data_IF_559874917288
#
_entry.id   IF_559874917288
#
_cell.length_a   1.000
_cell.length_b   1.000
_cell.length_c   1.000
_cell.angle_alpha   90.00
_cell.angle_beta   90.00
_cell.angle_gamma   90.00
#
_symmetry.space_group_name_H-M   'P 1'
#
loop_
_entity.id
_entity.type
_entity.pdbx_description
1 polymer ?
#
# COMPACT_ATOMS: atom_id res chain seq x y z
N UNK A 1 -0.91 -22.22 -9.22
CA UNK A 1 -1.17 -21.80 -10.16
C UNK A 1 -1.66 -20.00 -9.83
N UNK A 2 -2.78 -19.80 -8.82
CA UNK A 2 -3.31 -18.31 -8.66
C UNK A 2 -2.33 -17.49 -7.74
N UNK A 3 -2.06 -18.10 -7.01
CA UNK A 3 -0.49 -17.08 -6.65
C UNK A 3 0.57 -16.82 -7.44
N UNK A 4 0.81 -17.47 -8.47
CA UNK A 4 2.06 -17.08 -9.48
C UNK A 4 1.13 -16.02 -10.42
N UNK A 5 -0.20 -16.07 -10.60
CA UNK A 5 -0.81 -14.61 -11.40
C UNK A 5 -0.65 -13.82 -10.08
N UNK A 6 -1.07 -13.23 -8.94
CA UNK A 6 -0.54 -12.38 -8.35
C UNK A 6 0.58 -11.74 -8.41
N UNK A 7 1.69 -12.65 -8.58
CA UNK A 7 2.98 -11.78 -8.67
C UNK A 7 3.28 -11.26 -9.93
N UNK A 8 2.42 -11.70 -10.77
CA UNK A 8 2.34 -11.13 -12.75
C UNK A 8 1.64 -10.30 -12.74
N UNK A 9 0.74 -9.83 -11.65
CA UNK A 9 0.19 -8.39 -11.43
C UNK A 9 0.56 -7.34 -10.53
N UNK A 10 1.30 -7.68 -9.47
CA UNK A 10 2.35 -7.08 -9.08
C UNK A 10 3.53 -6.52 -9.83
N UNK A 11 4.06 -7.50 -10.60
CA UNK A 11 5.75 -6.76 -11.44
C UNK A 11 4.55 -5.87 -12.34
N UNK A 12 3.83 -6.24 -13.18
CA UNK A 12 3.09 -5.27 -14.06
C UNK A 12 2.59 -4.03 -13.78
N UNK A 13 1.73 -4.18 -12.69
CA UNK A 13 1.32 -2.65 -12.12
C UNK A 13 1.98 -1.58 -11.30
N UNK A 14 3.24 -2.63 -10.70
CA UNK A 14 4.41 -1.60 -10.38
C UNK A 14 5.41 -0.90 -11.16
N UNK A 15 5.81 -1.70 -12.52
CA UNK A 15 6.36 -1.20 -13.26
C UNK A 15 5.67 -0.69 -14.23
N UNK A 16 4.69 -0.36 -14.66
CA UNK A 16 3.14 0.36 -14.83
C UNK A 16 3.51 1.77 -14.48
N UNK A 17 3.20 1.82 -13.65
CA UNK A 17 3.43 3.07 -12.10
C UNK A 17 4.16 3.98 -12.15
N UNK A 18 5.72 3.18 -12.23
CA UNK A 18 7.03 3.38 -11.97
C UNK A 18 7.08 4.59 -13.65
N UNK A 19 6.86 3.98 -15.04
CA UNK A 19 6.41 4.39 -16.23
C UNK A 19 5.66 5.09 -16.55
N UNK A 20 4.49 5.00 -16.06
CA UNK A 20 3.62 5.41 -16.49
C UNK A 20 3.42 7.42 -16.41
N UNK A 21 4.12 8.23 -16.28
CA UNK A 21 4.54 9.52 -15.93
C UNK A 21 5.13 10.01 -16.60
N UNK A 22 6.30 9.52 -17.31
CA UNK A 22 6.67 9.40 -18.96
C UNK A 22 5.80 9.93 -20.10
N UNK A 23 4.93 9.42 -20.31
CA UNK A 23 4.20 9.60 -21.05
C UNK A 23 2.53 10.48 -20.54
N UNK A 24 1.91 11.56 -21.52
CA UNK A 24 0.81 11.96 -21.51
C UNK A 24 -0.35 11.15 -22.10
N UNK A 25 -0.53 10.51 -22.69
CA UNK A 25 -0.91 9.72 -23.84
C UNK A 25 -1.56 8.49 -23.10
N UNK A 26 -3.00 8.81 -23.30
CA UNK A 26 -3.13 6.82 -22.89
C UNK A 26 -3.22 6.13 -23.81
N UNK A 27 -2.77 6.18 -25.23
CA UNK A 27 -2.83 4.82 -25.72
C UNK A 27 -1.15 4.45 -26.01
N UNK A 28 -0.60 5.29 -25.17
CA UNK A 28 0.66 4.90 -24.50
C UNK A 28 1.15 4.31 -23.09
N UNK A 29 0.07 4.53 -22.51
CA UNK A 29 0.17 4.07 -21.05
C UNK A 29 -0.37 2.53 -21.52
N UNK A 30 -1.31 2.51 -22.25
CA UNK A 30 -2.19 1.35 -22.51
C UNK A 30 -0.72 0.33 -23.10
N UNK A 31 -0.40 0.94 -24.23
CA UNK A 31 0.55 0.10 -24.47
C UNK A 31 1.76 -0.17 -23.67
N UNK A 32 2.34 1.03 -22.62
CA UNK A 32 3.17 0.32 -21.44
C UNK A 32 2.79 -0.74 -20.93
N UNK A 33 1.22 -0.85 -20.01
CA UNK A 33 0.65 -1.99 -19.70
C UNK A 33 0.81 -3.36 -20.12
N UNK A 34 0.34 -3.31 -21.27
CA UNK A 34 0.52 -4.41 -22.20
C UNK A 34 1.53 -4.87 -22.28
N UNK A 35 2.98 -4.14 -22.79
CA UNK A 35 4.34 -4.31 -22.30
C UNK A 35 4.74 -4.94 -20.78
N UNK A 36 4.35 -4.18 -20.08
CA UNK A 36 4.94 -4.68 -18.63
C UNK A 36 4.08 -6.31 -18.16
N UNK A 37 3.06 -6.19 -18.84
CA UNK A 37 2.02 -7.72 -18.56
C UNK A 37 2.76 -8.77 -19.48
N UNK A 38 3.33 -8.54 -20.67
CA UNK A 38 3.55 -9.05 -21.69
C UNK A 38 5.51 -9.73 -20.71
N UNK A 39 6.10 -8.71 -20.18
CA UNK A 39 7.82 -8.95 -19.57
C UNK A 39 7.61 -9.33 -18.72
N UNK A 40 6.04 -9.38 -17.72
CA UNK A 40 5.88 -9.90 -16.54
C UNK A 40 6.22 -11.97 -16.60
N UNK A 41 5.59 -12.14 -18.24
CA UNK A 41 5.77 -13.37 -18.25
C UNK A 41 6.90 -14.11 -18.83
N UNK A 42 7.70 -12.85 -19.54
CA UNK A 42 9.47 -13.37 -20.13
C UNK A 42 10.01 -14.29 -19.27
N UNK A 43 10.64 -15.47 -19.64
CA UNK A 43 10.99 -16.31 -19.03
C UNK A 43 12.72 -16.02 -18.85
N UNK A 44 13.21 -16.10 -18.14
CA UNK A 44 15.15 -16.45 -18.26
C UNK A 44 15.34 -17.47 -17.46
N UNK A 45 16.20 -18.43 -17.69
CA UNK A 45 16.50 -19.51 -17.32
C UNK A 45 15.70 -20.63 -16.45
N UNK A 46 14.23 -20.31 -16.84
CA UNK A 46 13.22 -21.13 -17.18
C UNK A 46 12.56 -20.57 -15.14
N UNK A 47 12.62 -19.39 -14.87
CA UNK A 47 12.23 -18.61 -14.32
C UNK A 47 11.63 -17.45 -15.26
N UNK A 48 10.20 -17.12 -14.57
CA UNK A 48 9.01 -15.75 -15.21
C UNK A 48 10.01 -14.42 -14.41
N UNK A 49 10.14 -13.32 -15.28
CA UNK A 49 10.23 -12.29 -14.26
C UNK A 49 9.89 -11.79 -13.42
N UNK A 50 8.46 -12.03 -12.94
CA UNK A 50 7.70 -11.83 -11.94
C UNK A 50 7.99 -12.69 -10.83
N UNK A 51 8.88 -14.28 -11.45
CA UNK A 51 8.95 -14.95 -10.02
C UNK A 51 10.04 -14.73 -9.39
N UNK A 52 11.09 -13.71 -10.22
CA UNK A 52 11.98 -12.68 -10.24
C UNK A 52 12.07 -12.01 -9.15
N UNK A 53 10.74 -11.36 -9.13
CA UNK A 53 10.24 -10.01 -8.61
C UNK A 53 9.74 -10.72 -7.23
N UNK A 54 9.00 -11.77 -7.29
CA UNK A 54 8.70 -12.16 -5.87
C UNK A 54 9.54 -12.83 -4.96
N UNK A 55 10.87 -13.44 -5.75
CA UNK A 55 12.09 -13.90 -4.76
C UNK A 55 12.58 -13.10 -3.92
N UNK A 56 12.70 -11.70 -4.14
CA UNK A 56 12.91 -10.54 -3.92
C UNK A 56 12.20 -10.04 -2.68
N UNK A 57 10.73 -9.98 -2.80
CA UNK A 57 9.69 -9.21 -2.11
C UNK A 57 8.91 -10.03 -1.59
N UNK A 58 8.89 -11.53 -1.46
CA UNK A 58 7.87 -12.49 -1.59
C UNK A 58 6.54 -12.03 -1.94
N UNK A 59 5.65 -12.71 -1.62
CA UNK A 59 3.83 -12.38 -2.22
C UNK A 59 3.62 -11.26 -1.45
N UNK A 60 3.38 -10.05 -2.10
CA UNK A 60 2.58 -9.15 -1.79
C UNK A 60 1.38 -9.32 -1.25
N UNK A 61 0.68 -8.17 -0.23
CA UNK A 61 -0.05 -8.13 0.57
C UNK A 61 -1.49 -7.66 -0.30
N UNK A 62 -2.74 -8.75 0.03
CA UNK A 62 -3.72 -8.25 -0.69
C UNK A 62 -4.11 -6.64 -0.90
N UNK A 63 -4.26 -5.86 0.08
CA UNK A 63 -4.20 -4.66 0.44
C UNK A 63 -3.27 -3.91 -0.37
N UNK A 64 -1.73 -4.15 -0.64
CA UNK A 64 -1.08 -3.47 -1.48
C UNK A 64 -1.52 -3.81 -3.25
N UNK A 65 -1.56 -5.15 -3.48
CA UNK A 65 -2.67 -5.55 -5.14
C UNK A 65 -3.33 -4.28 -5.51
N UNK A 66 -4.36 -4.31 -4.44
CA UNK A 66 -5.43 -3.28 -4.37
C UNK A 66 -5.01 -1.90 -4.66
N UNK A 67 -4.03 -1.34 -3.75
CA UNK A 67 -3.62 -0.25 -4.10
C UNK A 67 -2.95 -0.09 -5.70
N UNK A 68 -2.08 -0.71 -5.99
CA UNK A 68 -1.39 -0.64 -7.07
C UNK A 68 -2.48 -0.54 -8.19
N UNK A 69 -3.12 -1.53 -7.98
CA UNK A 69 -4.70 -1.47 -9.09
C UNK A 69 -5.48 -0.56 -9.30
N UNK A 70 -5.66 -0.02 -7.84
CA UNK A 70 -6.05 1.63 -7.79
C UNK A 70 -5.38 2.58 -8.41
N UNK A 71 -3.94 2.98 -8.29
CA UNK A 71 -3.07 3.53 -8.44
C UNK A 71 -3.19 3.43 -10.06
N UNK A 72 -2.49 1.89 -10.67
CA UNK A 72 -2.68 1.64 -12.35
C UNK A 72 -4.15 2.04 -13.20
N UNK A 73 -5.28 2.11 -12.34
CA UNK A 73 -6.97 2.58 -13.03
C UNK A 73 -6.50 4.47 -12.91
N UNK A 74 -6.12 4.93 -11.66
CA UNK A 74 -5.75 6.16 -11.75
C UNK A 74 -5.29 6.77 -12.93
N UNK A 75 -4.02 6.05 -13.20
CA UNK A 75 -2.72 6.50 -14.06
C UNK A 75 -3.58 6.36 -15.46
N UNK A 76 -4.41 5.15 -16.34
CA UNK A 76 -5.46 5.16 -16.93
C UNK A 76 -6.61 6.38 -17.30
N UNK A 77 -6.68 7.40 -16.39
CA UNK A 77 -7.99 7.95 -16.30
C UNK A 77 -8.88 7.93 -15.64
N UNK A 78 -9.37 6.47 -15.06
CA UNK A 78 -10.49 5.65 -14.93
C UNK A 78 -10.94 5.98 -13.81
N UNK A 79 -10.23 6.26 -12.65
CA UNK A 79 -10.29 6.95 -11.08
C UNK A 79 -10.04 8.15 -10.48
N UNK A 80 -10.35 9.12 -10.48
CA UNK A 80 -9.80 10.33 -9.76
C UNK A 80 -8.79 10.11 -9.01
N UNK A 81 -7.88 11.27 -8.71
CA UNK A 81 -7.43 11.18 -7.90
C UNK A 81 -7.70 11.50 -6.40
N UNK A 82 -7.31 11.09 -4.94
CA UNK A 82 -7.66 10.18 -3.86
C UNK A 82 -7.37 11.83 -3.57
N UNK A 83 -8.67 12.38 -2.78
CA UNK A 83 -8.48 13.70 -1.74
C UNK A 83 -7.36 13.54 -0.40
N UNK A 84 -6.45 14.96 -0.27
CA UNK A 84 -5.61 14.53 0.37
C UNK A 84 -5.78 13.80 2.50
N UNK A 85 -6.86 14.61 2.73
CA UNK A 85 -7.60 14.02 3.62
C UNK A 85 -7.94 12.43 3.72
N UNK A 86 -8.47 11.68 3.00
CA UNK A 86 -8.52 10.40 2.77
C UNK A 86 -7.16 9.82 2.79
N UNK A 87 -6.79 10.06 2.04
CA UNK A 87 -5.28 9.83 1.80
C UNK A 87 -4.45 9.79 3.22
N UNK A 88 -4.42 10.55 4.18
CA UNK A 88 -3.64 10.50 5.25
C UNK A 88 -4.49 9.55 6.07
N UNK A 89 -5.73 9.56 6.28
CA UNK A 89 -6.68 8.45 6.98
C UNK A 89 -6.45 6.59 6.66
N UNK A 90 -6.01 6.74 5.22
CA UNK A 90 -6.04 5.51 4.67
C UNK A 90 -4.20 5.22 5.39
N UNK A 91 -3.26 6.28 5.14
CA UNK A 91 -1.65 5.81 5.90
C UNK A 91 -1.91 6.03 7.00
N UNK A 92 -2.36 6.49 8.19
CA UNK A 92 -2.84 5.90 9.51
C UNK A 92 -2.89 5.10 9.72
N UNK A 93 -4.27 3.92 9.26
CA UNK A 93 -4.98 3.08 9.27
C UNK A 93 -3.74 1.74 9.58
N UNK A 94 -3.16 1.94 7.89
CA UNK A 94 -2.09 1.17 7.70
C UNK A 94 -0.97 0.96 7.81
N UNK A 95 -0.51 2.53 8.74
CA UNK A 95 0.63 2.23 9.29
C UNK A 95 0.14 1.94 11.00
N UNK A 96 -1.14 2.12 11.45
CA UNK A 96 -1.11 1.58 12.67
C UNK A 96 -0.93 -0.08 12.95
N UNK A 97 -1.35 -1.14 11.76
CA UNK A 97 -1.35 -2.27 11.58
C UNK A 97 -0.13 -2.87 11.16
N UNK A 98 0.81 -2.03 10.87
CA UNK A 98 2.53 -1.57 10.49
C UNK A 98 3.02 -1.88 12.00
N UNK A 99 3.11 -0.70 12.57
CA UNK A 99 3.31 -0.52 14.54
C UNK A 99 3.02 -1.41 15.11
N UNK A 100 2.00 -2.09 14.27
CA UNK A 100 1.21 -3.54 15.91
C UNK A 100 2.07 -4.53 15.19
N UNK A 101 2.21 -5.06 13.48
CA UNK A 101 2.64 -6.49 13.66
C UNK A 101 4.16 -6.47 13.66
N UNK A 102 5.45 -5.39 13.17
CA UNK A 102 5.97 -5.17 12.66
C UNK A 102 7.33 -5.21 13.68
N UNK A 103 7.06 -4.44 15.04
CA UNK A 103 8.11 -4.50 16.22
C UNK A 103 8.29 -6.10 16.89
N UNK A 104 7.36 -6.52 16.01
CA UNK A 104 7.44 -8.21 16.83
C UNK A 104 8.08 -9.36 16.07
N UNK A 105 7.85 -9.02 15.13
CA UNK A 105 8.55 -9.85 13.71
C UNK A 105 9.94 -9.38 14.07
N UNK A 106 10.63 -8.23 14.69
CA UNK A 106 12.10 -7.73 14.73
C UNK A 106 12.34 -7.64 15.81
N UNK A 107 11.69 -8.77 17.01
CA UNK A 107 12.07 -9.11 18.04
C UNK A 107 12.71 -7.98 18.76
N UNK A 108 11.39 -6.87 18.81
CA UNK A 108 11.38 -5.42 19.76
C UNK A 108 10.53 -5.54 21.04
N UNK A 109 9.57 -6.82 21.08
CA UNK A 109 8.62 -7.24 22.07
C UNK A 109 8.72 -8.62 22.03
N UNK A 110 8.43 -8.60 23.44
CA UNK A 110 7.75 -10.23 23.56
C UNK A 110 6.53 -10.43 23.40
N UNK A 111 5.54 -9.66 23.16
CA UNK A 111 4.32 -9.82 22.62
C UNK A 111 4.27 -10.18 21.38
N UNK A 112 3.62 -10.96 20.64
CA UNK A 112 3.63 -11.72 19.21
C UNK A 112 2.36 -11.53 18.64
N UNK A 113 1.58 -10.20 18.09
CA UNK A 113 0.78 -10.26 17.50
C UNK A 113 0.59 -11.27 16.44
N UNK A 114 1.89 -11.43 15.64
CA UNK A 114 1.64 -12.53 14.18
C UNK A 114 0.87 -13.49 14.32
N UNK A 115 0.57 -14.36 15.72
CA UNK A 115 -0.02 -15.67 16.25
C UNK A 115 -1.83 -15.15 15.78
N UNK A 116 -1.97 -14.19 16.18
CA UNK A 116 -3.56 -13.66 16.15
C UNK A 116 -3.82 -13.91 14.67
N UNK A 117 -3.06 -13.80 13.50
CA UNK A 117 -3.52 -14.01 12.32
C UNK A 117 -3.39 -15.28 11.92
N UNK A 118 -3.34 -16.82 12.91
CA UNK A 118 -3.69 -18.17 12.61
C UNK A 118 -4.83 -18.49 13.56
N UNK A 119 -5.42 -17.02 14.11
CA UNK A 119 -6.54 -17.23 14.76
C UNK A 119 -7.64 -16.14 14.76
N UNK A 120 -7.95 -15.79 13.06
CA UNK A 120 -8.60 -14.63 12.44
C UNK A 120 -9.79 -13.97 13.04
N UNK A 121 -10.48 -15.06 13.80
CA UNK A 121 -11.69 -14.25 13.88
C UNK A 121 -12.02 -12.97 15.24
N UNK A 122 -11.20 -12.88 16.01
CA UNK A 122 -10.99 -11.55 17.07
C UNK A 122 -10.30 -10.39 15.84
N UNK A 123 -9.56 -10.76 14.96
CA UNK A 123 -8.82 -10.28 13.74
C UNK A 123 -9.65 -9.08 13.07
N UNK A 124 -10.50 -10.58 12.58
CA UNK A 124 -11.51 -10.19 11.25
C UNK A 124 -12.60 -8.99 11.95
N UNK A 125 -13.38 -9.49 13.14
CA UNK A 125 -14.00 -8.00 13.79
C UNK A 125 -13.57 -7.08 13.79
N UNK A 126 -12.04 -6.93 14.44
CA UNK A 126 -11.05 -5.35 14.11
C UNK A 126 -11.33 -5.41 13.57
N UNK A 127 -10.77 -5.70 12.21
CA UNK A 127 -10.85 -5.29 10.71
C UNK A 127 -12.30 -4.65 10.34
N UNK A 128 -13.41 -5.53 10.82
CA UNK A 128 -14.58 -5.39 10.03
C UNK A 128 -15.03 -3.86 10.49
N UNK A 129 -14.80 -3.41 11.83
CA UNK A 129 -15.03 -2.05 12.52
C UNK A 129 -14.22 -1.40 12.06
N UNK A 130 -12.71 -1.16 12.05
CA UNK A 130 -11.89 -0.06 10.89
C UNK A 130 -12.83 0.14 9.57
N UNK A 131 -13.49 -0.94 9.06
CA UNK A 131 -13.60 -0.86 7.56
C UNK A 131 -15.08 -0.42 7.61
N UNK A 132 -15.68 -0.33 8.63
CA UNK A 132 -17.26 0.51 8.96
C UNK A 132 -16.93 2.07 9.26
N UNK A 133 -15.76 2.32 10.32
CA UNK A 133 -15.48 3.62 10.27
C UNK A 133 -14.94 4.57 9.01
N UNK A 134 -13.95 3.47 8.20
CA UNK A 134 -13.78 3.84 6.97
C UNK A 134 -14.81 4.48 5.44
N UNK A 135 -16.23 3.74 5.66
CA UNK A 135 -17.55 3.79 4.97
C UNK A 135 -17.48 5.20 5.20
N UNK A 136 -17.65 5.17 6.94
CA UNK A 136 -18.34 6.86 7.43
C UNK A 136 -17.23 7.62 6.50
N UNK A 137 -16.39 7.33 6.89
CA UNK A 137 -15.27 8.73 6.49
C UNK A 137 -15.36 8.41 4.86
N UNK A 138 -15.87 7.69 4.12
CA UNK A 138 -16.56 7.61 2.83
C UNK A 138 -15.02 7.41 2.28
N UNK A 139 -14.05 6.22 2.91
CA UNK A 139 -12.54 6.43 2.28
C UNK A 139 -12.77 4.95 1.97
N UNK A 140 -13.27 5.20 0.13
CA UNK A 140 -13.14 3.81 -0.78
C UNK A 140 -12.20 2.63 -0.97
N UNK A 141 -11.21 3.48 -0.84
CA UNK A 141 -9.72 2.78 -1.19
C UNK A 141 -9.53 1.91 -0.17
N UNK A 142 -9.19 2.90 1.03
CA UNK A 142 -9.05 1.70 2.42
C UNK A 142 -10.25 0.99 3.03
N UNK A 143 -11.17 1.18 2.55
CA UNK A 143 -12.56 -0.11 2.50
C UNK A 143 -12.04 -0.94 1.50
N UNK A 144 -11.59 -0.88 0.40
CA UNK A 144 -11.65 -2.07 -0.56
C UNK A 144 -10.17 -2.80 0.28
N UNK A 145 -9.22 -2.19 -0.05
CA UNK A 145 -8.42 -2.69 0.64
C UNK A 145 -8.38 -4.06 1.74
N UNK A 146 -8.84 -3.44 2.93
CA UNK A 146 -9.11 -3.90 3.58
C UNK A 146 -10.31 -5.28 3.98
N UNK A 147 -11.44 -5.05 2.98
CA UNK A 147 -12.41 -6.07 2.36
C UNK A 147 -12.05 -6.84 1.38
N UNK A 148 -10.84 -6.50 0.31
CA UNK A 148 -10.76 -7.62 -0.56
C UNK A 148 -9.51 -8.07 0.16
N UNK A 149 -8.88 -7.79 0.68
CA UNK A 149 -8.18 -8.64 1.59
C UNK A 149 -8.82 -9.70 2.76
N UNK A 150 -9.50 -9.11 3.00
CA UNK A 150 -10.50 -10.57 3.90
C UNK A 150 -11.05 -11.52 3.07
N UNK A 151 -11.98 -10.98 2.25
CA UNK A 151 -12.47 -12.08 1.48
C UNK A 151 -10.95 -12.94 0.67
N UNK A 152 -9.90 -12.40 0.28
CA UNK A 152 -9.40 -12.92 -0.43
C UNK A 152 -8.51 -14.30 0.65
N UNK A 153 -8.69 -13.95 1.89
CA UNK A 153 -8.16 -14.76 3.15
C UNK A 153 -9.25 -15.72 2.96
N UNK A 154 -10.44 -15.17 3.30
CA UNK A 154 -11.53 -16.42 3.42
C UNK A 154 -11.70 -17.14 2.14
N UNK A 155 -11.52 -17.09 0.80
CA UNK A 155 -10.99 -18.06 -0.34
C UNK A 155 -9.96 -18.30 -0.32
N UNK A 156 -8.97 -18.30 0.49
CA UNK A 156 -7.43 -18.73 0.17
C UNK A 156 -6.92 -18.61 -1.07
N UNK A 157 -6.74 -17.28 -1.50
CA UNK A 157 -6.05 -16.97 -2.30
C UNK A 157 -4.75 -17.01 -2.65
N UNK A 158 -4.40 -16.95 -1.45
CA UNK A 158 -2.65 -17.24 -1.46
C UNK A 158 -2.35 -18.37 -0.48
N UNK A 159 -1.03 -18.95 -0.67
CA UNK A 159 -0.78 -20.09 0.31
C UNK A 159 -0.94 -20.01 1.84
N UNK A 160 -0.70 -18.70 1.95
CA UNK A 160 -0.76 -18.37 3.89
C UNK A 160 -2.07 -18.72 4.25
N UNK A 161 -2.04 -19.13 5.76
CA UNK A 161 -2.59 -19.56 6.63
C UNK A 161 -3.20 -18.15 7.31
N UNK A 162 -2.14 -17.46 7.39
CA UNK A 162 -1.85 -16.12 8.44
C UNK A 162 -2.70 -14.82 7.66
N UNK A 163 -3.50 -14.44 8.21
CA UNK A 163 -4.28 -13.39 7.99
C UNK A 163 -3.58 -11.92 7.74
N UNK A 164 -2.64 -11.75 8.38
CA UNK A 164 -1.54 -10.58 8.42
C UNK A 164 -0.87 -10.22 6.79
N UNK A 165 -0.74 -11.72 6.12
CA UNK A 165 0.16 -11.66 5.30
C UNK A 165 -0.68 -11.47 4.20
N UNK A 166 -2.68 -11.09 4.04
CA UNK A 166 -3.04 -10.56 3.26
C UNK A 166 -3.65 -9.16 3.36
N UNK A 167 -3.22 -8.81 4.50
CA UNK A 167 -3.44 -7.22 4.73
C UNK A 167 -2.47 -6.09 4.67
N UNK A 168 -1.33 -6.88 5.21
CA UNK A 168 -0.14 -5.90 4.91
C UNK A 168 1.00 -6.77 5.03
N UNK A 169 1.83 -6.23 4.05
CA UNK A 169 3.44 -6.47 3.63
C UNK A 169 4.65 -5.57 4.32
N UNK A 170 5.83 -5.81 4.02
CA UNK A 170 6.76 -5.03 4.41
C UNK A 170 6.92 -3.46 3.70
N UNK A 171 6.67 -3.64 2.48
CA UNK A 171 6.75 -2.89 1.17
C UNK A 171 5.52 -1.40 1.70
N UNK A 172 4.53 -2.38 1.63
CA UNK A 172 3.23 -0.89 2.03
C UNK A 172 3.35 -0.52 3.65
N UNK A 173 4.06 -1.31 4.55
CA UNK A 173 4.12 -0.48 5.70
C UNK A 173 5.48 -0.21 5.83
N UNK A 174 6.04 0.35 5.21
CA UNK A 174 7.36 1.04 4.56
C UNK A 174 6.89 2.44 4.15
N UNK A 175 6.06 2.14 3.26
CA UNK A 175 5.46 3.20 2.29
C UNK A 175 4.42 4.26 3.23
N UNK A 176 3.57 3.35 4.00
CA UNK A 176 2.72 4.30 5.18
C UNK A 176 3.61 5.06 6.41
N UNK A 177 4.16 4.59 6.66
CA UNK A 177 5.15 4.44 7.80
C UNK A 177 6.35 5.68 7.31
N UNK A 178 6.76 5.86 5.96
CA UNK A 178 7.90 6.54 5.93
C UNK A 178 7.23 7.95 5.11
N UNK A 179 5.62 7.39 4.31
CA UNK A 179 4.86 8.89 4.01
C UNK A 179 4.45 9.85 5.46
N UNK A 180 3.60 9.12 6.42
CA UNK A 180 3.48 9.95 7.39
C UNK A 180 4.68 10.54 8.08
N UNK A 181 5.46 9.58 8.06
CA UNK A 181 7.34 10.68 8.61
C UNK A 181 7.63 12.00 7.98
N UNK A 182 7.70 11.75 6.65
CA UNK A 182 7.70 12.82 5.60
C UNK A 182 6.57 14.13 5.51
N UNK A 183 5.44 13.66 5.78
CA UNK A 183 4.82 14.50 6.03
C UNK A 183 4.77 15.49 7.45
N UNK A 184 4.75 14.50 8.68
CA UNK A 184 5.44 15.54 10.03
C UNK A 184 6.75 16.29 9.85
N UNK A 185 7.50 15.92 9.35
CA UNK A 185 8.75 16.52 9.04
C UNK A 185 8.37 17.36 8.44
N UNK A 186 7.58 17.54 6.96
CA UNK A 186 7.01 18.70 6.25
C UNK A 186 6.64 19.66 7.37
N UNK A 187 5.57 18.95 8.21
CA UNK A 187 4.68 19.90 9.34
C UNK A 187 5.58 20.92 9.74
N UNK A 188 6.34 20.16 10.78
CA UNK A 188 7.16 21.08 11.73
C UNK A 188 8.16 21.46 10.93
N UNK A 189 8.84 21.33 9.71
CA UNK A 189 9.61 22.34 8.64
C UNK A 189 8.72 23.80 8.71
N UNK A 190 7.91 23.49 8.11
CA UNK A 190 7.03 24.41 7.73
C UNK A 190 6.52 25.66 8.91
N UNK A 191 6.32 25.37 10.06
CA UNK A 191 5.59 25.75 11.89
C UNK A 191 7.03 26.57 11.59
N UNK A 192 8.19 25.82 11.87
CA UNK A 192 9.41 26.72 12.32
C UNK A 192 9.93 27.89 11.31
N UNK A 193 9.77 28.12 10.09
CA UNK A 193 9.79 28.59 9.28
C UNK A 193 8.89 29.79 9.19
N UNK A 194 7.27 29.84 9.49
CA UNK A 194 6.34 30.55 9.06
C UNK A 194 6.78 31.51 10.66
N UNK A 195 7.14 30.76 12.02
CA UNK A 195 6.95 31.44 12.99
C UNK A 195 8.46 32.19 12.93
N UNK A 196 9.51 31.56 12.33
CA UNK A 196 10.71 32.67 11.81
C UNK A 196 10.55 33.70 11.31
N UNK A 197 8.99 33.85 10.24
CA UNK A 197 9.06 35.05 9.13
C UNK A 197 8.55 36.10 9.95
N UNK A 198 7.51 35.43 10.86
CA UNK A 198 6.65 36.00 11.74
C UNK A 198 6.99 36.89 13.06
N UNK A 199 8.24 36.31 13.83
CA UNK A 199 9.39 37.17 14.20
C UNK A 199 9.93 38.09 13.34
N UNK A 200 11.00 38.16 12.60
CA UNK A 200 11.72 38.82 11.54
C UNK A 200 10.80 40.06 11.44
N UNK A 201 9.51 39.97 10.51
CA UNK A 201 8.45 40.98 10.85
C UNK A 201 8.25 42.20 12.09
N UNK A 202 8.47 41.13 12.87
CA UNK A 202 7.95 41.96 14.41
C UNK A 202 8.95 42.73 14.80
N UNK A 203 10.62 42.20 14.60
CA UNK A 203 11.95 42.85 14.68
C UNK A 203 12.15 43.98 13.72
N UNK A 204 11.77 44.13 12.35
CA UNK A 204 12.03 45.07 11.59
C UNK A 204 10.76 46.50 11.66
N UNK A 205 9.73 46.47 12.50
CA UNK A 205 8.92 47.63 12.72
C UNK A 205 9.43 47.67 13.86
N UNK A 206 10.28 48.02 14.66
CA UNK A 206 10.98 48.70 15.73
C UNK A 206 11.91 49.51 15.31
#
# INVERSE_FOLDING_TARGET
>A
MIALGLAHLAFAWTLFIVFAPLTASLWWRCGMLAAASLLSVVSVDGLSMASYARSLTDDLAISSLVVLGWLTLQRLGVLKPIAPSRRWVMLLVFAALALTLYPATLGLTYFDPYRWGYNPRPMIIIVAVIALGLIYLRNVLAVAMLTLATLAFTFRIKPSENYWDYLIDPLLALYCCGALLGLAIRFVYRRAMGQRRSAALSAGNV
#
